data_IF_152398452981
#
_entry.id   IF_152398452981
#
_cell.length_a   1.000
_cell.length_b   1.000
_cell.length_c   1.000
_cell.angle_alpha   90.00
_cell.angle_beta   90.00
_cell.angle_gamma   90.00
#
_symmetry.space_group_name_H-M   'P 1'
#
loop_
_entity.id
_entity.type
_entity.pdbx_description
1 polymer ?
#
# COMPACT_ATOMS: atom_id res chain seq x y z
N UNK A 1 -5.02 28.16 1.50
CA UNK A 1 -4.78 29.19 1.23
C UNK A 1 -3.32 29.48 2.12
N UNK A 2 -3.40 28.81 3.71
CA UNK A 2 -2.34 28.76 4.42
C UNK A 2 -0.77 27.85 4.05
N UNK A 3 -1.10 26.91 3.22
CA UNK A 3 0.27 26.54 2.85
C UNK A 3 1.31 27.76 1.50
N UNK A 4 0.39 28.42 0.69
CA UNK A 4 0.63 29.26 -0.38
C UNK A 4 1.28 30.30 0.78
N UNK A 5 0.97 30.79 2.06
CA UNK A 5 1.18 31.81 2.47
C UNK A 5 2.54 31.41 3.51
N UNK A 6 2.83 30.16 3.61
CA UNK A 6 3.52 29.66 4.47
C UNK A 6 4.96 29.27 3.75
N UNK A 7 5.08 28.60 2.22
CA UNK A 7 5.80 29.00 1.74
C UNK A 7 6.17 30.04 0.83
N UNK A 8 5.35 31.26 0.44
CA UNK A 8 5.85 32.68 0.14
C UNK A 8 6.52 33.15 1.50
N UNK A 9 5.85 32.73 2.60
CA UNK A 9 6.83 33.72 4.10
C UNK A 9 8.21 32.92 3.82
N UNK A 10 8.29 31.73 3.83
CA UNK A 10 9.87 30.99 4.10
C UNK A 10 10.66 31.63 2.30
N UNK A 11 10.42 31.85 1.39
CA UNK A 11 10.59 32.54 0.57
C UNK A 11 10.96 33.70 0.45
N UNK A 12 10.06 34.65 0.67
CA UNK A 12 10.39 36.13 0.89
C UNK A 12 11.16 36.60 2.02
N UNK A 13 11.21 35.46 3.00
CA UNK A 13 12.19 35.91 4.57
C UNK A 13 13.71 35.46 4.13
N UNK A 14 13.83 34.51 3.32
CA UNK A 14 15.31 33.69 2.83
C UNK A 14 15.70 35.03 1.61
N UNK A 15 14.50 35.63 0.69
CA UNK A 15 15.03 36.63 0.24
C UNK A 15 15.73 38.45 0.49
N UNK A 16 14.75 38.29 1.69
CA UNK A 16 15.16 39.78 2.47
C UNK A 16 16.23 39.18 3.21
N UNK A 17 16.45 38.48 3.99
CA UNK A 17 18.00 37.63 4.33
C UNK A 17 18.86 37.94 3.47
N UNK A 18 19.11 37.48 1.83
CA UNK A 18 19.95 37.58 1.43
C UNK A 18 20.26 38.85 0.67
N UNK A 19 19.15 39.93 0.64
CA UNK A 19 19.55 41.37 0.68
C UNK A 19 20.34 42.22 1.93
N UNK A 20 19.57 41.73 3.42
CA UNK A 20 20.44 42.21 4.34
C UNK A 20 21.97 41.58 4.41
N UNK A 21 22.30 40.66 4.12
CA UNK A 21 23.47 40.35 3.90
C UNK A 21 24.15 40.77 3.07
N UNK A 22 23.89 41.12 1.68
CA UNK A 22 24.49 41.50 0.25
C UNK A 22 24.89 43.33 1.00
N UNK A 23 24.18 43.90 1.93
CA UNK A 23 24.37 45.46 2.60
C UNK A 23 25.17 45.07 3.47
N UNK A 24 25.23 44.39 4.36
CA UNK A 24 25.94 43.68 5.31
C UNK A 24 27.71 43.64 4.69
N UNK A 25 27.87 42.62 4.20
CA UNK A 25 29.07 42.11 3.30
C UNK A 25 29.90 43.45 2.37
N UNK A 26 28.83 44.69 1.84
CA UNK A 26 29.20 45.33 1.42
C UNK A 26 29.91 46.72 1.91
N UNK A 27 28.74 47.32 3.36
CA UNK A 27 29.35 48.26 4.08
C UNK A 27 30.59 47.91 4.74
N UNK A 28 30.47 46.57 5.77
CA UNK A 28 31.54 46.12 6.19
C UNK A 28 33.40 45.83 5.88
N UNK A 29 32.92 45.69 4.56
CA UNK A 29 34.23 44.55 4.19
C UNK A 29 35.12 45.77 2.78
N UNK A 30 36.12 45.97 3.01
CA UNK A 30 36.49 46.85 1.90
C UNK A 30 37.78 46.09 0.88
N UNK A 31 37.95 44.82 1.61
CA UNK A 31 39.05 44.02 0.37
C UNK A 31 38.12 42.77 -0.09
N UNK A 32 37.64 42.37 -1.91
CA UNK A 32 37.54 41.44 -2.24
C UNK A 32 37.53 39.93 -1.19
N UNK A 33 39.02 39.65 -0.46
CA UNK A 33 38.74 38.60 -0.30
C UNK A 33 38.01 38.02 1.21
N UNK A 34 37.46 39.42 1.82
CA UNK A 34 36.70 39.39 3.18
C UNK A 34 35.35 39.08 2.79
N UNK A 35 35.20 40.06 1.60
CA UNK A 35 33.75 39.76 1.24
C UNK A 35 33.55 37.83 0.65
N UNK A 36 34.69 37.88 -0.11
CA UNK A 36 34.18 36.59 -0.36
C UNK A 36 33.55 35.80 0.50
N UNK A 37 34.44 35.94 1.76
CA UNK A 37 34.61 34.96 3.04
C UNK A 37 33.76 35.51 3.89
N UNK A 38 33.58 36.25 4.27
CA UNK A 38 32.28 36.69 5.22
C UNK A 38 30.86 37.34 4.35
N UNK A 39 31.01 37.17 3.27
CA UNK A 39 29.32 37.73 2.33
C UNK A 39 28.75 36.49 1.61
N UNK A 40 29.79 35.93 0.67
CA UNK A 40 29.40 34.49 0.19
C UNK A 40 28.29 33.97 0.67
N UNK A 41 29.14 33.14 1.41
CA UNK A 41 28.47 32.16 1.78
C UNK A 41 27.06 32.01 3.02
N UNK A 42 27.19 33.40 3.74
CA UNK A 42 25.42 33.50 4.35
C UNK A 42 23.99 34.29 3.00
N UNK A 43 24.95 35.00 1.98
CA UNK A 43 23.86 35.20 0.84
C UNK A 43 23.51 33.94 0.34
N UNK A 44 24.82 33.03 0.18
CA UNK A 44 23.96 31.29 -0.64
C UNK A 44 23.03 30.97 0.25
N UNK A 45 23.42 31.12 1.83
CA UNK A 45 22.31 30.41 2.63
C UNK A 45 21.29 30.94 2.73
N UNK A 46 21.04 32.17 2.08
CA UNK A 46 20.12 32.65 2.47
C UNK A 46 19.07 32.85 1.26
N UNK A 47 20.19 32.21 -0.19
CA UNK A 47 19.40 32.01 -1.39
C UNK A 47 18.67 30.78 -1.07
N UNK A 48 19.09 29.87 -0.36
CA UNK A 48 19.14 28.41 -0.11
C UNK A 48 17.96 28.21 0.41
N UNK A 49 17.49 29.17 1.36
CA UNK A 49 16.27 29.38 2.35
C UNK A 49 14.88 29.77 1.33
N UNK A 50 15.68 30.51 0.36
CA UNK A 50 14.70 31.02 -0.52
C UNK A 50 14.42 30.14 -1.38
N UNK A 51 14.91 29.04 -2.30
CA UNK A 51 14.72 28.13 -2.70
C UNK A 51 13.59 26.93 -2.44
N UNK A 52 14.10 27.02 -0.68
CA UNK A 52 13.41 25.58 -0.32
C UNK A 52 11.84 26.40 -0.14
N UNK A 53 11.70 27.66 0.43
CA UNK A 53 10.28 28.29 0.29
C UNK A 53 9.84 27.96 -0.71
N UNK A 54 10.37 28.62 -1.99
CA UNK A 54 9.41 28.15 -3.19
C UNK A 54 9.56 27.22 -3.56
N UNK A 55 10.22 25.70 -3.49
CA UNK A 55 10.06 24.61 -3.40
C UNK A 55 8.73 24.08 -2.53
N UNK A 56 9.05 24.13 -1.73
CA UNK A 56 7.43 24.14 -0.54
C UNK A 56 6.31 24.68 -1.24
N UNK A 57 6.37 26.14 -1.61
CA UNK A 57 5.46 26.86 -2.71
C UNK A 57 4.60 25.91 -3.93
N UNK A 58 5.58 25.11 -4.81
CA UNK A 58 5.21 24.10 -5.25
C UNK A 58 4.47 23.04 -5.22
N UNK A 59 5.11 22.73 -3.90
CA UNK A 59 4.41 21.30 -3.65
C UNK A 59 3.03 21.39 -3.11
N UNK A 60 2.73 19.44 -3.43
CA UNK A 60 1.37 19.08 -3.21
C UNK A 60 0.76 19.08 -1.91
N UNK A 61 1.56 18.76 -0.99
CA UNK A 61 1.32 18.03 0.43
C UNK A 61 1.26 19.30 1.48
N UNK A 62 0.05 19.58 2.38
CA UNK A 62 -0.02 20.83 3.33
C UNK A 62 0.71 20.56 4.92
N UNK A 63 0.67 18.72 4.82
CA UNK A 63 1.02 18.95 6.58
C UNK A 63 2.69 18.22 6.09
N UNK A 64 3.37 17.97 5.11
CA UNK A 64 4.63 18.37 4.84
C UNK A 64 5.41 19.98 4.62
N UNK A 65 4.60 21.05 4.40
CA UNK A 65 4.55 22.25 4.37
C UNK A 65 4.98 22.89 5.86
N UNK A 66 3.99 22.29 6.68
CA UNK A 66 3.97 23.20 8.40
C UNK A 66 4.95 22.37 8.92
N UNK A 67 5.54 20.57 9.10
CA UNK A 67 6.77 20.60 9.47
C UNK A 67 8.19 21.26 8.48
N UNK A 68 8.30 21.69 7.81
CA UNK A 68 9.34 22.15 7.71
C UNK A 68 9.42 23.39 8.26
N UNK A 69 8.63 24.30 7.98
CA UNK A 69 8.01 25.40 8.23
C UNK A 69 8.58 25.49 10.27
N UNK A 70 7.67 24.67 10.84
CA UNK A 70 8.17 24.76 12.29
C UNK A 70 9.48 24.48 12.57
N UNK A 71 10.14 23.35 12.00
CA UNK A 71 11.82 23.26 12.20
C UNK A 71 12.76 24.22 11.56
N UNK A 72 12.02 25.15 10.63
CA UNK A 72 13.07 26.39 10.38
C UNK A 72 12.79 27.41 11.57
N UNK A 73 11.55 27.67 12.18
CA UNK A 73 11.40 28.49 12.77
C UNK A 73 12.30 27.90 14.02
N UNK A 74 11.72 26.92 14.27
CA UNK A 74 12.74 26.40 16.05
C UNK A 74 14.42 26.21 15.37
N UNK A 75 14.92 26.24 14.23
CA UNK A 75 16.26 25.99 14.13
C UNK A 75 16.78 28.01 14.34
N UNK A 76 16.29 28.57 13.50
CA UNK A 76 16.40 29.80 13.26
C UNK A 76 16.31 30.57 15.34
N UNK A 77 14.85 30.15 16.17
CA UNK A 77 15.53 30.80 17.43
C UNK A 77 16.49 29.72 17.96
N UNK A 78 16.63 28.52 17.93
CA UNK A 78 17.72 27.49 18.72
C UNK A 78 18.99 28.50 18.63
N UNK A 79 19.23 28.78 17.02
CA UNK A 79 20.99 29.28 17.07
C UNK A 79 20.78 30.50 17.33
N UNK A 80 19.77 31.19 17.65
CA UNK A 80 19.86 32.36 17.89
C UNK A 80 19.76 32.60 19.44
N UNK A 81 19.54 31.71 20.35
CA UNK A 81 19.65 31.89 21.58
C UNK A 81 20.95 31.39 21.92
N UNK A 82 21.57 30.10 21.32
CA UNK A 82 23.24 29.84 21.01
C UNK A 82 23.91 31.11 20.94
N UNK A 83 23.56 32.64 19.92
CA UNK A 83 24.93 33.06 19.53
C UNK A 83 24.11 34.17 20.97
N UNK A 84 23.54 34.41 21.11
CA UNK A 84 23.37 35.28 22.24
C UNK A 84 23.76 35.01 23.78
N UNK A 85 23.80 33.47 23.98
CA UNK A 85 24.51 32.52 25.08
C UNK A 85 26.20 32.91 24.65
N UNK A 86 26.86 32.86 23.56
CA UNK A 86 28.09 33.31 23.97
C UNK A 86 28.54 34.57 23.41
N UNK A 87 27.52 35.20 22.54
CA UNK A 87 27.86 36.66 22.96
C UNK A 87 28.27 37.12 24.45
N UNK A 88 26.96 36.67 24.91
CA UNK A 88 27.06 37.00 26.69
C UNK A 88 28.15 36.61 27.86
N UNK A 89 28.69 35.34 26.95
CA UNK A 89 29.76 34.40 27.89
C UNK A 89 30.85 35.20 27.38
N UNK A 90 30.99 36.07 26.01
CA UNK A 90 32.46 36.37 25.66
C UNK A 90 32.46 37.59 26.62
N UNK A 91 31.35 38.48 26.56
CA UNK A 91 31.24 39.98 27.24
C UNK A 91 32.04 39.91 28.29
N UNK A 92 31.60 38.71 29.17
CA UNK A 92 31.52 38.47 30.85
C UNK A 92 32.98 37.96 30.95
N UNK A 93 33.52 37.76 30.27
CA UNK A 93 34.93 36.67 30.18
C UNK A 93 36.12 38.19 29.41
N UNK A 94 35.72 38.69 28.85
CA UNK A 94 36.91 39.66 28.01
C UNK A 94 36.10 41.30 28.40
N UNK A 95 36.88 41.79 29.13
CA UNK A 95 36.65 43.57 29.51
C UNK A 95 37.17 44.38 28.48
N UNK A 96 37.63 44.07 27.46
CA UNK A 96 38.16 45.14 26.83
C UNK A 96 37.85 44.81 24.93
N UNK A 97 36.85 44.16 24.97
CA UNK A 97 36.53 43.83 23.31
C UNK A 97 35.12 45.04 22.65
N UNK A 98 35.14 45.77 22.27
CA UNK A 98 33.88 45.62 21.96
C UNK A 98 33.04 44.76 21.15
N UNK A 99 32.71 43.96 21.89
CA UNK A 99 31.58 42.90 20.88
C UNK A 99 30.55 43.36 20.52
N UNK A 100 29.82 44.18 21.34
CA UNK A 100 28.37 44.88 21.13
C UNK A 100 28.53 45.24 19.76
N UNK A 101 29.70 46.13 19.53
CA UNK A 101 29.59 46.66 17.40
C UNK A 101 29.27 45.26 16.54
N UNK A 102 29.96 44.28 16.94
CA UNK A 102 29.30 43.39 16.12
C UNK A 102 28.41 41.76 16.41
N UNK A 103 28.02 42.67 17.08
CA UNK A 103 26.74 41.29 18.09
C UNK A 103 25.21 41.33 16.65
N UNK A 104 25.10 42.72 16.38
CA UNK A 104 24.05 42.24 15.26
C UNK A 104 23.75 41.16 13.96
N UNK A 105 25.33 41.20 13.86
CA UNK A 105 25.69 40.65 12.54
C UNK A 105 25.62 39.24 13.04
N UNK A 106 26.55 39.02 13.93
CA UNK A 106 26.48 37.28 14.69
C UNK A 106 24.85 37.01 14.76
N UNK A 107 24.29 37.92 15.46
CA UNK A 107 23.09 36.69 15.53
C UNK A 107 22.30 36.98 14.15
N UNK A 108 22.09 37.22 12.83
CA UNK A 108 21.69 37.48 11.83
C UNK A 108 22.15 36.09 10.82
N UNK A 109 23.79 35.81 11.58
CA UNK A 109 24.64 34.67 10.26
C UNK A 109 24.56 33.45 11.58
N UNK A 110 23.82 33.34 12.48
CA UNK A 110 23.49 32.40 13.34
C UNK A 110 22.02 31.74 13.05
N UNK A 111 20.95 32.96 12.69
CA UNK A 111 20.02 33.15 12.63
C UNK A 111 19.38 32.09 11.11
N UNK A 112 20.05 32.92 10.19
CA UNK A 112 20.57 32.09 8.58
C UNK A 112 21.15 30.70 8.77
N UNK A 113 21.72 30.39 10.16
CA UNK A 113 22.58 29.19 9.55
C UNK A 113 21.24 28.14 9.99
N UNK A 114 20.58 28.78 11.64
CA UNK A 114 19.74 27.76 11.83
C UNK A 114 18.42 27.90 10.93
N UNK A 115 18.11 28.47 10.32
CA UNK A 115 16.89 28.49 9.62
C UNK A 115 17.14 27.56 8.57
N UNK A 116 18.48 27.34 8.00
CA UNK A 116 18.86 26.43 6.63
C UNK A 116 19.17 25.26 7.61
N UNK A 117 19.73 24.95 8.56
CA UNK A 117 19.55 23.50 9.45
C UNK A 117 18.01 23.02 9.60
N UNK A 118 17.29 23.92 10.39
CA UNK A 118 15.75 23.28 10.65
C UNK A 118 15.26 23.10 9.44
N UNK A 119 15.21 23.73 8.06
CA UNK A 119 14.52 23.60 6.79
C UNK A 119 15.03 22.11 6.52
N UNK A 120 16.21 21.66 6.65
CA UNK A 120 16.94 20.46 6.22
C UNK A 120 16.49 19.52 6.94
N UNK A 121 16.28 19.46 8.52
CA UNK A 121 15.79 18.77 9.57
C UNK A 121 14.40 18.28 8.79
N UNK A 122 13.53 19.55 9.15
CA UNK A 122 12.11 19.28 8.66
C UNK A 122 11.55 18.47 6.92
N UNK A 123 12.30 18.67 5.84
CA UNK A 123 12.65 18.33 4.76
C UNK A 123 12.74 16.64 4.85
N UNK A 124 13.76 16.40 5.71
CA UNK A 124 13.90 15.02 6.12
C UNK A 124 13.09 14.60 7.18
N UNK A 125 12.43 14.69 8.23
CA UNK A 125 11.60 14.28 8.78
C UNK A 125 10.02 13.75 8.35
N UNK A 126 9.78 15.09 7.22
CA UNK A 126 8.50 14.75 6.37
C UNK A 126 8.61 13.82 5.32
N UNK A 127 10.19 13.52 4.76
CA UNK A 127 10.19 12.58 3.81
C UNK A 127 10.17 11.07 4.71
N UNK A 128 10.35 11.24 5.87
CA UNK A 128 10.52 9.91 6.94
C UNK A 128 9.45 8.97 7.01
N UNK A 129 7.96 10.51 7.52
CA UNK A 129 7.12 10.11 7.80
C UNK A 129 6.18 9.33 6.68
N UNK A 130 6.49 10.05 5.59
CA UNK A 130 5.78 9.63 4.36
C UNK A 130 6.33 7.81 3.71
N UNK A 131 7.13 7.91 4.29
CA UNK A 131 8.10 6.67 3.86
C UNK A 131 7.32 5.34 5.01
N UNK A 132 7.35 6.25 6.39
CA UNK A 132 7.05 4.91 7.25
C UNK A 132 5.35 4.96 6.88
N UNK A 133 4.95 5.71 6.70
CA UNK A 133 3.34 5.25 6.69
C UNK A 133 2.63 4.71 5.05
N UNK A 134 4.18 4.69 4.07
CA UNK A 134 3.64 3.70 3.13
C UNK A 134 4.30 2.24 3.14
N UNK A 135 5.34 2.36 4.35
CA UNK A 135 5.74 0.61 4.45
C UNK A 135 4.82 0.17 5.90
N UNK A 136 4.16 0.73 6.38
CA UNK A 136 2.53 0.85 7.56
C UNK A 136 1.52 -0.02 6.38
N UNK A 137 1.15 0.98 5.10
CA UNK A 137 0.04 0.42 4.47
C UNK A 137 0.85 -1.05 3.74
N UNK A 138 1.84 -1.06 2.88
CA UNK A 138 2.40 -2.17 2.30
C UNK A 138 2.52 -3.55 3.25
N UNK A 139 2.83 -3.07 4.89
CA UNK A 139 2.98 -4.14 6.16
C UNK A 139 1.20 -4.27 5.47
N UNK A 140 0.54 -4.03 6.26
CA UNK A 140 -0.78 -4.56 6.60
C UNK A 140 -1.40 -4.74 5.10
N UNK A 141 -1.29 -4.38 3.96
CA UNK A 141 -2.01 -4.98 2.90
C UNK A 141 -1.19 -6.68 2.80
N UNK A 142 -0.02 -6.95 3.23
CA UNK A 142 0.35 -7.73 3.07
C UNK A 142 0.30 -9.24 4.70
N UNK A 143 -0.09 -8.30 5.56
CA UNK A 143 -0.54 -9.44 6.98
C UNK A 143 -2.16 -9.62 6.65
N UNK A 144 -2.75 -8.72 5.39
CA UNK A 144 -4.02 -8.78 5.16
C UNK A 144 -4.29 -10.38 3.70
N UNK A 145 -3.27 -10.28 3.20
CA UNK A 145 -3.15 -11.16 2.17
C UNK A 145 -2.50 -12.37 2.91
N UNK A 146 -1.83 -12.26 3.81
CA UNK A 146 -1.28 -13.59 4.21
C UNK A 146 -2.64 -14.46 5.40
N UNK A 147 -3.34 -13.59 5.98
CA UNK A 147 -3.99 -14.23 6.86
C UNK A 147 -5.31 -14.79 5.99
N UNK A 148 -5.51 -13.96 4.97
CA UNK A 148 -6.55 -14.42 3.63
C UNK A 148 -5.80 -15.93 3.36
N UNK A 149 -4.85 -15.79 2.96
CA UNK A 149 -4.24 -17.41 2.35
C UNK A 149 -3.74 -18.41 3.58
N UNK A 150 -3.97 -17.79 4.61
CA UNK A 150 -3.78 -18.95 5.77
C UNK A 150 -5.44 -19.21 5.71
N UNK A 151 -6.22 -18.68 5.66
CA UNK A 151 -7.49 -19.04 5.40
C UNK A 151 -7.99 -20.13 4.47
N UNK A 152 -7.59 -20.14 3.65
CA UNK A 152 -7.76 -20.29 2.03
C UNK A 152 -7.23 -21.97 1.98
N UNK A 153 -5.92 -22.31 3.08
CA UNK A 153 -5.55 -23.25 3.33
C UNK A 153 -6.58 -24.53 4.63
N UNK A 154 -7.34 -23.53 5.01
CA UNK A 154 -8.70 -24.20 5.87
C UNK A 154 -9.38 -24.78 4.56
N UNK A 155 -9.75 -23.91 4.19
CA UNK A 155 -10.81 -24.28 3.24
C UNK A 155 -10.74 -25.44 2.18
N UNK A 156 -9.24 -25.52 1.44
CA UNK A 156 -8.70 -26.32 0.82
C UNK A 156 -8.56 -27.91 1.71
N UNK A 157 -8.52 -27.65 2.82
CA UNK A 157 -8.72 -29.27 3.71
C UNK A 157 -10.08 -29.24 3.95
N UNK A 158 -11.02 -28.36 3.99
CA UNK A 158 -12.61 -28.51 4.15
C UNK A 158 -12.94 -29.24 3.00
N UNK A 159 -12.86 -28.64 1.63
CA UNK A 159 -13.42 -29.20 0.42
C UNK A 159 -13.03 -30.37 -0.13
N UNK A 160 -11.42 -30.44 0.43
CA UNK A 160 -10.93 -32.04 0.56
C UNK A 160 -12.02 -33.03 0.96
N UNK A 161 -12.27 -32.57 2.22
CA UNK A 161 -12.99 -33.67 3.33
C UNK A 161 -14.90 -33.79 2.84
N UNK A 162 -15.21 -32.90 1.81
CA UNK A 162 -16.62 -32.88 1.33
C UNK A 162 -16.69 -34.17 0.29
N UNK A 163 -17.92 -34.40 1.00
CA UNK A 163 -18.14 -35.89 0.47
C UNK A 163 -19.36 -35.73 -0.52
N UNK A 164 -19.96 -34.51 -1.10
CA UNK A 164 -21.28 -34.05 -1.92
C UNK A 164 -21.16 -32.97 -2.53
N UNK A 165 -21.50 -32.29 -3.30
CA UNK A 165 -21.48 -31.84 -4.08
C UNK A 165 -22.11 -30.13 -3.47
N UNK A 166 -22.80 -30.36 -2.79
CA UNK A 166 -23.65 -29.45 -2.00
C UNK A 166 -22.97 -28.86 -1.03
N UNK A 167 -22.11 -29.78 -0.48
CA UNK A 167 -21.14 -29.61 0.80
C UNK A 167 -20.10 -28.46 -0.13
N UNK A 168 -19.45 -28.83 -1.11
CA UNK A 168 -18.37 -28.33 -1.50
C UNK A 168 -19.35 -26.48 -1.92
N UNK A 169 -20.41 -26.98 -2.92
CA UNK A 169 -20.98 -25.68 -3.37
C UNK A 169 -21.09 -24.68 -1.99
N UNK A 170 -21.42 -25.24 -0.91
CA UNK A 170 -22.23 -24.18 0.01
C UNK A 170 -20.66 -23.51 0.91
N UNK A 171 -19.33 -24.61 0.80
CA UNK A 171 -18.08 -23.87 1.36
C UNK A 171 -17.50 -22.86 0.02
N UNK A 172 -17.70 -23.13 -1.00
CA UNK A 172 -17.32 -22.38 -1.90
C UNK A 172 -17.91 -21.05 -1.80
N UNK A 173 -19.19 -20.85 -1.61
CA UNK A 173 -19.59 -19.48 -1.68
C UNK A 173 -19.55 -18.81 -0.24
N UNK A 174 -19.36 -19.35 1.22
CA UNK A 174 -18.90 -18.93 2.15
C UNK A 174 -17.33 -18.36 1.95
N UNK A 175 -16.43 -19.33 1.35
CA UNK A 175 -14.43 -19.28 1.22
C UNK A 175 -15.10 -17.37 0.04
N UNK A 176 -15.76 -17.25 -0.70
CA UNK A 176 -15.63 -16.27 -1.89
C UNK A 176 -16.46 -14.72 -0.96
N UNK A 177 -17.30 -15.40 -0.30
CA UNK A 177 -17.93 -13.80 0.92
C UNK A 177 -16.74 -13.84 1.81
N UNK A 178 -15.99 -14.23 2.54
CA UNK A 178 -15.00 -14.61 3.81
C UNK A 178 -13.75 -13.64 3.16
N UNK A 179 -13.22 -14.57 1.77
CA UNK A 179 -11.86 -14.12 1.57
C UNK A 179 -12.20 -12.78 0.46
N UNK A 180 -13.27 -12.55 0.12
CA UNK A 180 -12.87 -11.00 -1.09
C UNK A 180 -13.90 -10.20 -0.65
N UNK A 181 -14.95 -10.95 0.87
CA UNK A 181 -16.20 -9.53 0.55
C UNK A 181 -17.30 -9.62 -0.44
N UNK A 182 -17.15 -10.72 -0.83
CA UNK A 182 -18.23 -10.72 -2.46
C UNK A 182 -19.17 -11.85 -1.87
N UNK A 183 -20.90 -11.24 -1.28
CA UNK A 183 -21.40 -12.22 -1.25
C UNK A 183 -22.85 -12.32 -1.01
N UNK A 184 -22.70 -11.88 -2.92
CA UNK A 184 -23.92 -12.33 -4.17
C UNK A 184 -23.39 -13.19 -5.05
N UNK A 185 -22.92 -14.63 -4.63
CA UNK A 185 -21.87 -15.63 -5.06
C UNK A 185 -23.33 -16.85 -5.61
N UNK A 186 -23.39 -17.24 -6.76
CA UNK A 186 -23.97 -18.58 -7.43
C UNK A 186 -23.15 -19.52 -7.71
N UNK A 187 -23.64 -20.61 -7.54
CA UNK A 187 -22.63 -21.96 -7.47
C UNK A 187 -23.75 -22.84 -8.75
N UNK A 188 -23.67 -23.23 -10.27
CA UNK A 188 -24.34 -23.59 -11.28
C UNK A 188 -23.52 -24.57 -12.02
N UNK A 189 -24.44 -25.36 -11.56
CA UNK A 189 -24.28 -27.05 -12.54
C UNK A 189 -24.70 -27.09 -13.53
N UNK A 190 -24.00 -27.04 -14.85
CA UNK A 190 -24.71 -27.36 -16.01
C UNK A 190 -24.52 -28.93 -17.01
N UNK A 191 -25.33 -29.67 -16.82
CA UNK A 191 -25.71 -30.35 -17.37
C UNK A 191 -26.22 -30.83 -19.41
N UNK A 192 -25.19 -30.30 -20.09
CA UNK A 192 -25.59 -30.32 -21.61
C UNK A 192 -26.48 -29.17 -21.65
N UNK A 193 -27.54 -29.09 -21.96
CA UNK A 193 -28.39 -27.30 -22.69
C UNK A 193 -29.52 -27.40 -21.07
N UNK A 194 -29.17 -27.99 -19.91
CA UNK A 194 -29.71 -27.75 -18.23
C UNK A 194 -28.50 -27.20 -17.57
N UNK A 195 -28.84 -26.31 -17.46
CA UNK A 195 -28.67 -25.12 -15.85
C UNK A 195 -28.89 -25.45 -14.61
N UNK A 196 -28.28 -25.95 -13.75
CA UNK A 196 -29.17 -25.86 -12.07
C UNK A 196 -28.12 -25.52 -11.32
N UNK A 197 -29.10 -24.25 -10.53
CA UNK A 197 -28.32 -23.59 -9.44
C UNK A 197 -28.54 -24.39 -8.27
N UNK A 198 -27.02 -24.85 -8.01
CA UNK A 198 -27.23 -25.85 -6.37
C UNK A 198 -27.07 -25.00 -5.36
N UNK A 199 -26.26 -23.69 -5.58
CA UNK A 199 -26.69 -23.19 -4.35
C UNK A 199 -26.29 -21.82 -4.30
N UNK A 200 -27.23 -20.22 -4.27
CA UNK A 200 -26.80 -19.12 -4.31
C UNK A 200 -27.23 -18.05 -3.45
N UNK A 201 -26.31 -16.86 -3.23
CA UNK A 201 -26.93 -16.26 -1.92
C UNK A 201 -27.24 -15.08 -3.19
N UNK A 202 -27.38 -14.66 -4.36
CA UNK A 202 -27.52 -13.94 -4.94
C UNK A 202 -29.52 -13.31 -4.84
N UNK A 203 -29.60 -12.60 -4.40
CA UNK A 203 -30.87 -11.65 -4.11
C UNK A 203 -31.78 -11.38 -5.14
N UNK A 204 -32.61 -11.13 -5.81
CA UNK A 204 -33.19 -10.47 -6.51
C UNK A 204 -33.15 -10.57 -7.89
N UNK A 205 -32.62 -11.61 -8.14
CA UNK A 205 -31.90 -12.23 -9.46
C UNK A 205 -32.42 -13.16 -10.06
N UNK A 206 -33.52 -13.32 -11.06
CA UNK A 206 -34.14 -14.44 -11.53
C UNK A 206 -33.03 -15.80 -12.04
N UNK A 207 -33.29 -17.01 -11.65
CA UNK A 207 -32.14 -18.10 -12.36
C UNK A 207 -32.30 -18.29 -13.40
N UNK A 208 -32.97 -17.70 -14.44
CA UNK A 208 -32.63 -17.74 -15.83
C UNK A 208 -30.79 -16.76 -15.84
N UNK A 209 -31.43 -15.82 -15.49
CA UNK A 209 -30.67 -14.74 -15.57
C UNK A 209 -29.06 -14.85 -15.13
N UNK A 210 -29.11 -15.84 -13.57
CA UNK A 210 -28.09 -16.25 -13.03
C UNK A 210 -27.28 -17.15 -14.09
N UNK A 211 -27.97 -18.21 -14.51
CA UNK A 211 -27.61 -19.29 -15.59
C UNK A 211 -27.28 -18.67 -16.81
N UNK A 212 -27.19 -17.70 -17.60
CA UNK A 212 -27.08 -17.18 -18.43
C UNK A 212 -25.64 -16.32 -18.32
N UNK A 213 -25.26 -15.60 -16.83
CA UNK A 213 -24.08 -15.39 -16.13
C UNK A 213 -23.09 -16.12 -16.67
N UNK A 214 -23.44 -17.50 -15.89
CA UNK A 214 -22.41 -18.72 -15.91
C UNK A 214 -22.29 -19.07 -17.25
N UNK A 215 -23.17 -18.99 -18.54
CA UNK A 215 -22.64 -19.33 -20.06
C UNK A 215 -21.43 -18.44 -20.03
N UNK A 216 -21.10 -17.24 -19.87
CA UNK A 216 -20.21 -16.57 -19.89
C UNK A 216 -18.82 -16.44 -19.65
N UNK A 217 -18.53 -17.37 -18.41
CA UNK A 217 -17.34 -18.20 -17.71
C UNK A 217 -17.18 -19.95 -18.63
N UNK A 218 -18.17 -20.09 -19.80
CA UNK A 218 -18.00 -21.41 -20.48
C UNK A 218 -16.72 -21.98 -21.21
N UNK A 219 -16.12 -20.91 -22.05
CA UNK A 219 -14.81 -20.83 -22.45
C UNK A 219 -13.57 -20.82 -21.79
N UNK A 220 -13.85 -20.28 -20.72
CA UNK A 220 -12.52 -19.68 -19.58
C UNK A 220 -12.13 -21.09 -19.63
N UNK A 221 -10.50 -20.70 -18.83
CA UNK A 221 -9.74 -21.74 -18.67
C UNK A 221 -10.23 -22.34 -17.34
N UNK A 222 -9.84 -23.81 -16.77
CA UNK A 222 -10.56 -24.10 -15.56
C UNK A 222 -9.59 -23.49 -14.44
N UNK A 223 -10.23 -22.99 -13.62
CA UNK A 223 -9.84 -22.30 -12.48
C UNK A 223 -9.07 -21.09 -12.26
N UNK A 224 -10.07 -20.08 -14.00
CA UNK A 224 -9.44 -18.84 -13.80
C UNK A 224 -10.41 -18.08 -13.91
N UNK A 225 -10.27 -17.01 -13.19
CA UNK A 225 -11.26 -15.91 -12.97
C UNK A 225 -11.07 -14.83 -14.03
N UNK A 226 -12.38 -14.68 -14.73
CA UNK A 226 -13.24 -13.79 -15.72
C UNK A 226 -13.63 -12.92 -15.02
N UNK A 227 -13.39 -11.54 -14.99
CA UNK A 227 -13.78 -10.16 -14.39
C UNK A 227 -14.88 -9.51 -15.87
N UNK A 228 -15.86 -9.28 -16.11
CA UNK A 228 -17.13 -8.68 -16.82
C UNK A 228 -17.36 -7.13 -16.11
N UNK A 229 -16.71 -6.26 -16.86
CA UNK A 229 -17.30 -4.90 -16.50
C UNK A 229 -18.52 -4.20 -17.31
N UNK A 230 -17.74 -4.46 -18.75
CA UNK A 230 -18.51 -4.05 -20.10
C UNK A 230 -20.36 -4.71 -20.54
N UNK A 231 -19.66 -6.41 -20.37
CA UNK A 231 -21.02 -7.02 -20.21
C UNK A 231 -21.54 -7.62 -19.10
N UNK A 232 -22.05 -6.64 -18.04
CA UNK A 232 -22.49 -6.80 -17.09
C UNK A 232 -24.43 -6.88 -17.73
N UNK A 233 -25.16 -7.44 -17.19
CA UNK A 233 -26.69 -7.19 -17.73
C UNK A 233 -26.98 -5.65 -17.26
N UNK A 234 -27.44 -4.91 -18.14
CA UNK A 234 -28.32 -3.64 -17.72
C UNK A 234 -29.46 -3.74 -16.60
N UNK A 235 -29.68 -5.42 -16.70
CA UNK A 235 -31.06 -5.43 -15.74
C UNK A 235 -30.78 -5.63 -14.05
N UNK A 236 -29.56 -5.29 -13.76
CA UNK A 236 -28.40 -5.37 -12.09
C UNK A 236 -28.41 -4.29 -12.05
N UNK A 237 -29.01 -4.04 -11.07
CA UNK A 237 -28.90 -2.71 -10.38
C UNK A 237 -27.92 -2.78 -9.43
N UNK A 238 -27.07 -1.34 -9.05
CA UNK A 238 -25.47 -1.05 -8.18
C UNK A 238 -24.52 -2.80 -8.87
N UNK A 239 -23.98 -3.15 -9.77
CA UNK A 239 -23.36 -4.24 -9.99
C UNK A 239 -22.35 -3.44 -10.98
N UNK A 240 -21.28 -3.22 -10.18
CA UNK A 240 -20.02 -2.87 -10.61
C UNK A 240 -19.29 -3.79 -11.71
N UNK A 241 -19.26 -5.01 -11.30
CA UNK A 241 -18.55 -6.25 -12.25
C UNK A 241 -19.53 -7.75 -11.91
N UNK A 242 -19.20 -8.08 -12.79
CA UNK A 242 -19.57 -9.89 -12.89
C UNK A 242 -18.19 -10.62 -12.46
N UNK A 243 -18.82 -11.39 -12.10
CA UNK A 243 -16.96 -12.54 -11.77
C UNK A 243 -17.49 -13.94 -12.34
N UNK A 244 -17.14 -14.47 -13.16
CA UNK A 244 -17.07 -16.12 -13.66
C UNK A 244 -16.27 -17.05 -13.51
N UNK A 245 -15.79 -18.06 -12.73
CA UNK A 245 -14.94 -18.82 -12.39
C UNK A 245 -15.66 -20.12 -12.99
N UNK A 246 -15.12 -21.09 -13.86
CA UNK A 246 -14.98 -22.10 -14.31
C UNK A 246 -14.16 -23.21 -13.39
N UNK A 247 -15.31 -24.11 -12.41
CA UNK A 247 -14.44 -25.00 -11.58
C UNK A 247 -14.19 -26.13 -11.88
N UNK A 248 -14.85 -26.53 -12.46
CA UNK A 248 -14.85 -28.38 -13.24
C UNK A 248 -15.31 -28.47 -14.62
N UNK A 249 -14.91 -29.59 -15.07
CA UNK A 249 -15.32 -30.10 -16.50
C UNK A 249 -15.21 -31.76 -16.28
N UNK A 250 -16.36 -32.18 -15.93
CA UNK A 250 -16.79 -33.77 -16.03
C UNK A 250 -17.54 -33.73 -17.66
N UNK A 251 -17.43 -35.31 -17.86
CA UNK A 251 -17.93 -36.01 -19.32
C UNK A 251 -18.98 -35.19 -19.22
N UNK A 252 -19.99 -35.23 -18.14
CA UNK A 252 -21.42 -34.85 -18.62
C UNK A 252 -21.86 -33.68 -18.14
N UNK A 253 -21.00 -33.46 -17.16
CA UNK A 253 -21.52 -31.73 -16.34
C UNK A 253 -19.92 -30.77 -16.46
N UNK A 254 -20.90 -29.32 -16.46
CA UNK A 254 -19.67 -27.98 -15.87
C UNK A 254 -20.22 -27.61 -14.91
N UNK A 255 -19.21 -27.52 -14.17
CA UNK A 255 -19.64 -26.27 -12.95
C UNK A 255 -18.94 -24.99 -12.77
N UNK A 256 -19.33 -23.81 -12.84
CA UNK A 256 -19.44 -22.95 -12.66
C UNK A 256 -19.77 -21.79 -11.46
N UNK A 257 -18.80 -20.90 -10.86
CA UNK A 257 -19.20 -19.62 -10.24
C UNK A 257 -19.05 -18.54 -10.71
N UNK A 258 -20.84 -17.77 -10.47
CA UNK A 258 -20.83 -16.34 -10.91
C UNK A 258 -21.02 -15.71 -9.37
N UNK A 259 -20.27 -14.67 -9.58
CA UNK A 259 -20.02 -13.67 -8.40
C UNK A 259 -20.54 -12.00 -9.08
N UNK A 260 -21.19 -11.24 -8.37
CA UNK A 260 -21.81 -10.12 -8.46
C UNK A 260 -20.49 -9.08 -7.46
N UNK A 261 -19.97 -8.36 -8.07
CA UNK A 261 -19.10 -7.58 -7.50
C UNK A 261 -20.33 -5.99 -7.35
N UNK A 262 -21.30 -6.05 -6.22
CA UNK A 262 -22.08 -4.75 -6.15
C UNK A 262 -20.79 -3.31 -5.48
N UNK A 263 -19.68 -3.33 -4.60
CA UNK A 263 -18.79 -2.57 -4.19
C UNK A 263 -18.32 -1.66 -5.14
N UNK A 264 -17.67 -0.36 -4.93
CA UNK A 264 -16.84 0.05 -5.53
C UNK A 264 -15.62 -0.14 -5.67
N UNK A 265 -15.01 -1.21 -5.09
CA UNK A 265 -13.43 -1.54 -5.32
C UNK A 265 -13.16 -2.55 -6.05
N UNK A 266 -12.85 -2.32 -7.12
CA UNK A 266 -11.81 -3.08 -8.12
C UNK A 266 -11.30 -4.28 -8.38
N UNK A 267 -11.40 -5.69 -8.52
CA UNK A 267 -11.20 -6.70 -8.69
C UNK A 267 -9.67 -6.86 -8.74
N UNK A 268 -8.64 -7.07 -7.62
CA UNK A 268 -7.50 -6.74 -7.92
C UNK A 268 -7.03 -8.00 -8.45
N UNK A 269 -5.55 -8.41 -8.82
CA UNK A 269 -4.77 -9.42 -9.39
C UNK A 269 -4.86 -10.50 -8.23
N UNK A 270 -4.96 -10.04 -6.71
CA UNK A 270 -4.40 -10.78 -5.38
C UNK A 270 -5.83 -11.60 -5.05
N UNK A 271 -6.79 -10.60 -5.05
CA UNK A 271 -8.29 -11.09 -5.35
C UNK A 271 -8.52 -12.16 -6.05
N UNK A 272 -8.02 -11.88 -7.21
CA UNK A 272 -8.28 -13.08 -8.73
C UNK A 272 -7.06 -13.98 -8.35
N UNK A 273 -6.40 -14.05 -7.68
CA UNK A 273 -5.40 -15.79 -7.51
C UNK A 273 -6.14 -16.22 -5.93
N UNK A 274 -6.54 -15.51 -5.21
CA UNK A 274 -7.50 -16.29 -4.08
C UNK A 274 -8.38 -17.05 -4.77
N UNK A 275 -9.57 -16.33 -5.31
CA UNK A 275 -10.22 -17.06 -6.25
C UNK A 275 -10.14 -18.30 -6.75
N UNK A 276 -9.37 -18.44 -7.17
CA UNK A 276 -8.69 -19.34 -8.73
C UNK A 276 -7.73 -20.46 -7.53
N UNK A 277 -7.28 -20.60 -6.71
CA UNK A 277 -6.70 -21.28 -5.44
C UNK A 277 -7.98 -22.13 -5.09
N UNK A 278 -8.81 -21.13 -4.47
CA UNK A 278 -10.14 -21.83 -3.79
C UNK A 278 -10.29 -22.56 -5.01
N UNK A 279 -10.71 -22.42 -6.05
CA UNK A 279 -11.66 -23.16 -7.03
C UNK A 279 -11.21 -24.36 -7.83
N UNK A 280 -9.93 -24.63 -7.22
CA UNK A 280 -8.37 -25.46 -8.05
C UNK A 280 -8.93 -26.32 -6.79
N UNK A 281 -8.62 -25.98 -5.59
CA UNK A 281 -9.09 -27.04 -4.69
C UNK A 281 -10.53 -27.92 -5.11
N UNK A 282 -11.59 -26.83 -4.90
CA UNK A 282 -13.10 -27.36 -5.67
C UNK A 282 -13.28 -28.18 -6.66
N UNK A 283 -12.62 -27.85 -7.33
CA UNK A 283 -12.27 -28.36 -8.67
C UNK A 283 -12.02 -30.08 -8.65
N UNK A 284 -10.79 -30.19 -7.63
CA UNK A 284 -10.33 -31.68 -7.36
C UNK A 284 -11.72 -32.47 -6.51
N UNK A 285 -11.63 -31.52 -5.16
CA UNK A 285 -12.81 -31.81 -4.49
C UNK A 285 -14.01 -32.82 -5.33
N UNK A 286 -14.54 -31.85 -6.66
CA UNK A 286 -16.12 -31.88 -7.21
C UNK A 286 -14.99 -33.56 -8.15
N UNK A 287 -14.02 -33.23 -8.66
CA UNK A 287 -13.47 -34.80 -9.65
C UNK A 287 -13.46 -35.69 -8.88
N UNK A 288 -13.17 -35.99 -7.40
CA UNK A 288 -13.25 -37.01 -6.40
C UNK A 288 -14.63 -37.50 -6.34
N UNK A 289 -15.86 -36.75 -6.26
CA UNK A 289 -17.07 -36.80 -6.20
C UNK A 289 -17.79 -37.59 -7.16
N UNK A 290 -17.26 -37.06 -8.20
CA UNK A 290 -17.54 -37.58 -9.86
C UNK A 290 -17.12 -39.18 -10.16
N UNK A 291 -15.90 -39.03 -9.56
CA UNK A 291 -14.86 -40.33 -10.39
C UNK A 291 -14.85 -41.24 -9.01
N UNK A 292 -15.75 -41.58 -8.64
CA UNK A 292 -15.29 -42.57 -7.05
C UNK A 292 -14.84 -43.76 -7.12
N UNK A 293 -13.97 -43.79 -8.81
CA UNK A 293 -13.29 -45.38 -9.13
C UNK A 293 -11.64 -45.09 -8.65
N UNK A 294 -11.41 -45.24 -7.17
CA UNK A 294 -10.58 -45.72 -6.46
C UNK A 294 -10.03 -45.49 -5.29
N UNK A 295 -11.24 -46.03 -4.62
CA UNK A 295 -11.58 -46.45 -2.91
C UNK A 295 -12.33 -47.61 -3.06
N UNK A 296 -11.43 -48.58 -3.89
CA UNK A 296 -11.06 -49.82 -3.48
C UNK A 296 -10.21 -50.59 -4.02
N UNK A 297 -9.76 -51.47 -2.30
CA UNK A 297 -8.17 -51.79 -2.46
C UNK A 297 -7.39 -52.34 -1.11
N UNK A 298 -8.04 -52.30 0.23
CA UNK A 298 -8.05 -53.56 1.00
C UNK A 298 -6.07 -53.56 1.38
N UNK A 299 -6.00 -53.05 2.88
CA UNK A 299 -5.94 -54.30 3.55
C UNK A 299 -5.18 -55.16 3.75
N UNK A 300 -3.97 -55.04 4.91
CA UNK A 300 -2.65 -55.84 5.06
C UNK A 300 -1.34 -55.83 3.45
N UNK A 301 -0.50 -54.81 3.99
CA UNK A 301 0.50 -55.16 3.39
C UNK A 301 1.34 -55.91 4.17
N UNK A 302 1.33 -57.10 3.82
CA UNK A 302 2.25 -57.95 4.62
C UNK A 302 3.16 -57.41 3.61
N UNK A 303 4.09 -57.17 4.88
CA UNK A 303 5.57 -57.17 4.29
C UNK A 303 6.38 -58.33 4.44
N UNK A 304 6.48 -59.04 3.63
CA UNK A 304 7.49 -59.88 3.42
C UNK A 304 8.74 -59.42 3.47
N UNK A 305 9.17 -59.61 4.27
CA UNK A 305 10.84 -59.64 4.97
C UNK A 305 11.55 -61.14 4.90
N UNK A 306 12.12 -61.03 3.62
CA UNK A 306 13.11 -62.41 3.55
C UNK A 306 14.09 -62.22 4.19
N UNK A 307 14.13 -62.89 5.08
CA UNK A 307 15.42 -63.29 6.49
C UNK A 307 16.47 -63.85 5.29
N UNK A 308 17.30 -63.75 4.63
CA UNK A 308 18.72 -64.24 4.75
C UNK A 308 19.37 -65.04 5.60
N UNK A 309 19.18 -66.29 6.20
CA UNK A 309 19.79 -67.36 6.66
C UNK A 309 20.57 -67.51 6.71
N UNK A 310 22.13 -66.87 6.64
CA UNK A 310 23.48 -67.19 6.76
C UNK A 310 23.30 -68.17 7.20
N UNK A 311 24.04 -69.85 7.13
CA UNK A 311 24.98 -70.24 7.90
C UNK A 311 25.73 -71.28 6.73
N UNK A 312 26.80 -70.94 6.45
CA UNK A 312 28.03 -72.22 6.79
C UNK A 312 28.08 -73.45 5.85
N UNK A 313 28.69 -73.89 4.93
CA UNK A 313 29.54 -74.72 4.84
C UNK A 313 30.57 -74.58 3.98
#
# INVERSE_FOLDING_TARGET
MQRQAQGATIAVSGLLLAGVQLVHATSRTQTTVGFLIDGVPFVLMALAITYAGYWVLRGTDDEHTTIVGAWALGGAVGFAAISALLLTSMNVALDTFPVFESAPAIAIDSITVGILAGVLVGVYDARSRTRLAELERQRDRIEGFANRAADMNNYGRALNECATVEEVSALCIEAVATLVDITDTAFVERRGEMATIVDATIVGVPDETIAEMAMRGRDAELATVVTHTEDVPATLDGVESLLTIRVAETEHSQITIVALNRGSQEITDETKALLEMLVSHAGTALENIYSPSHRVGDGNEQIDIEFEAGREK
#
